data_IF_634859947578
#
_entry.id   IF_634859947578
#
_cell.length_a   1.000
_cell.length_b   1.000
_cell.length_c   1.000
_cell.angle_alpha   90.00
_cell.angle_beta   90.00
_cell.angle_gamma   90.00
#
_symmetry.space_group_name_H-M   'P 1'
#
loop_
_entity.id
_entity.type
_entity.pdbx_description
1 polymer ?
#
# COMPACT_ATOMS: atom_id res chain seq x y z
N UNK A 1 9.68 18.45 10.11
CA UNK A 1 10.37 17.70 8.75
C UNK A 1 12.00 17.52 8.59
N UNK A 2 12.96 17.39 9.76
CA UNK A 2 14.25 17.75 10.05
C UNK A 2 15.04 17.14 10.51
N UNK A 3 14.39 15.53 11.32
CA UNK A 3 14.18 14.45 11.94
C UNK A 3 14.94 12.73 11.45
N UNK A 4 14.14 13.07 10.32
CA UNK A 4 14.91 11.62 9.41
C UNK A 4 16.19 11.71 8.46
N UNK A 5 16.51 12.84 8.83
CA UNK A 5 17.96 12.72 7.47
C UNK A 5 19.09 12.20 8.33
N UNK A 6 18.82 11.80 9.83
CA UNK A 6 19.78 11.68 10.83
C UNK A 6 19.86 10.04 10.56
N UNK A 7 19.33 8.91 9.88
CA UNK A 7 19.48 7.58 9.82
C UNK A 7 20.38 7.33 8.68
N UNK A 8 20.84 7.74 7.86
CA UNK A 8 21.79 7.07 6.67
C UNK A 8 23.12 6.93 7.30
N UNK A 9 23.31 7.26 8.82
CA UNK A 9 25.24 7.64 8.97
C UNK A 9 25.47 6.24 9.74
N UNK A 10 25.20 5.59 8.88
CA UNK A 10 25.76 4.00 9.39
C UNK A 10 26.55 3.59 8.72
N UNK A 11 26.73 3.86 7.06
CA UNK A 11 28.34 3.46 5.97
C UNK A 11 29.74 3.98 6.52
N UNK A 12 30.62 3.45 6.76
CA UNK A 12 31.70 3.85 7.36
C UNK A 12 32.19 3.75 8.35
N UNK A 13 32.57 2.83 9.13
CA UNK A 13 33.57 1.99 9.74
C UNK A 13 34.50 1.90 8.93
N UNK A 14 35.12 2.44 7.88
CA UNK A 14 36.67 2.27 7.01
C UNK A 14 37.81 2.87 8.17
N UNK A 15 38.07 2.13 8.66
CA UNK A 15 39.62 2.19 9.26
C UNK A 15 40.49 2.50 8.52
N UNK A 16 41.37 3.59 8.08
CA UNK A 16 42.56 4.20 7.19
C UNK A 16 43.98 3.46 7.81
N UNK A 17 44.52 3.35 6.99
CA UNK A 17 46.14 2.92 7.02
C UNK A 17 46.00 2.05 7.78
N UNK A 18 47.37 0.97 7.37
CA UNK A 18 48.80 1.03 7.02
C UNK A 18 49.32 -0.21 5.83
N UNK A 19 50.30 0.28 5.21
CA UNK A 19 51.07 -0.54 4.32
C UNK A 19 51.32 -1.89 5.14
N UNK A 20 51.38 -3.05 5.94
CA UNK A 20 51.41 -4.35 6.35
C UNK A 20 50.83 -5.06 5.81
N UNK A 21 51.30 -6.51 5.62
CA UNK A 21 50.25 -7.44 5.70
C UNK A 21 49.21 -7.12 6.64
N UNK A 22 47.95 -6.61 7.01
CA UNK A 22 47.25 -6.21 8.15
C UNK A 22 45.80 -7.24 7.89
N UNK A 23 46.13 -7.85 9.07
CA UNK A 23 45.38 -8.88 9.28
C UNK A 23 44.20 -8.28 9.17
N UNK A 24 43.67 -6.94 9.11
CA UNK A 24 42.19 -6.30 8.96
C UNK A 24 41.92 -6.66 7.29
N UNK A 25 42.58 -6.88 6.71
CA UNK A 25 42.31 -7.14 5.16
C UNK A 25 41.84 -8.43 4.53
N UNK A 26 42.21 -9.39 5.37
CA UNK A 26 41.37 -10.96 5.14
C UNK A 26 39.98 -10.82 5.68
N UNK A 27 39.86 -10.20 7.12
CA UNK A 27 38.53 -9.76 7.69
C UNK A 27 37.74 -8.90 6.70
N UNK A 28 37.80 -8.21 6.65
CA UNK A 28 37.53 -7.98 5.00
C UNK A 28 36.52 -8.18 4.15
N UNK A 29 37.66 -8.58 3.67
CA UNK A 29 37.02 -9.70 2.74
C UNK A 29 36.27 -11.01 2.83
N UNK A 30 36.26 -11.32 4.20
CA UNK A 30 35.07 -12.23 4.69
C UNK A 30 34.43 -11.81 5.00
N UNK A 31 34.15 -10.72 5.37
CA UNK A 31 32.63 -10.01 5.97
C UNK A 31 31.80 -9.38 4.38
N UNK A 32 32.41 -9.43 3.56
CA UNK A 32 32.01 -8.78 2.29
C UNK A 32 31.05 -9.82 1.27
N UNK A 33 32.21 -11.18 1.33
CA UNK A 33 31.86 -12.09 0.79
C UNK A 33 30.52 -13.34 1.68
N UNK A 34 30.73 -12.72 3.07
CA UNK A 34 29.72 -13.11 3.42
C UNK A 34 27.92 -12.30 3.54
N UNK A 35 28.17 -11.22 3.24
CA UNK A 35 26.87 -10.30 3.04
C UNK A 35 26.55 -10.85 1.86
N UNK A 36 27.23 -10.62 0.69
CA UNK A 36 27.14 -11.22 -0.61
C UNK A 36 26.33 -12.73 -0.71
N UNK A 37 26.94 -13.49 0.24
CA UNK A 37 26.08 -15.23 -0.12
C UNK A 37 25.10 -14.67 1.00
N UNK A 38 24.86 -14.19 1.99
CA UNK A 38 23.22 -14.28 2.48
C UNK A 38 22.79 -13.17 1.81
N UNK A 39 22.84 -12.32 1.24
CA UNK A 39 21.62 -11.44 0.16
C UNK A 39 21.24 -12.52 -0.75
N UNK A 40 22.30 -13.91 -1.10
CA UNK A 40 21.62 -15.07 -2.07
C UNK A 40 20.87 -15.23 -1.75
N UNK A 41 20.63 -15.56 -0.43
CA UNK A 41 19.58 -16.80 0.35
C UNK A 41 20.29 -17.94 1.03
N UNK A 42 21.49 -17.44 1.01
CA UNK A 42 21.95 -19.00 2.28
C UNK A 42 22.31 -18.25 3.41
N UNK A 43 21.18 -19.13 3.91
CA UNK A 43 20.49 -18.83 5.17
C UNK A 43 21.20 -20.31 6.31
N UNK A 44 21.46 -20.96 5.88
CA UNK A 44 22.41 -22.27 6.36
C UNK A 44 23.98 -21.80 6.67
N UNK A 45 24.31 -21.77 8.09
CA UNK A 45 25.66 -21.68 8.44
C UNK A 45 26.74 -22.83 7.78
N UNK A 46 26.34 -24.17 7.56
CA UNK A 46 27.47 -24.99 7.24
C UNK A 46 27.64 -24.47 5.19
N UNK A 47 26.53 -24.38 4.95
CA UNK A 47 26.44 -23.48 3.21
C UNK A 47 27.71 -22.49 3.03
N UNK A 48 26.80 -21.20 3.94
CA UNK A 48 27.67 -20.31 4.38
C UNK A 48 29.38 -20.34 4.58
N UNK A 49 29.76 -21.05 5.65
CA UNK A 49 30.97 -21.91 5.82
C UNK A 49 31.63 -21.88 4.67
N UNK A 50 31.12 -23.25 3.63
CA UNK A 50 31.90 -23.58 2.75
C UNK A 50 31.92 -22.90 1.76
N UNK A 51 31.11 -21.87 1.31
CA UNK A 51 31.43 -21.39 0.38
C UNK A 51 32.03 -19.78 0.67
N UNK A 52 32.54 -19.92 1.69
CA UNK A 52 33.76 -19.01 2.51
C UNK A 52 35.48 -19.66 2.11
N UNK A 53 34.67 -21.22 2.21
CA UNK A 53 36.17 -21.44 2.31
C UNK A 53 36.73 -21.70 0.39
N UNK A 54 35.64 -22.06 -0.08
CA UNK A 54 35.87 -22.04 -2.11
C UNK A 54 36.52 -20.37 -1.78
N UNK A 55 36.01 -19.78 -1.46
CA UNK A 55 36.30 -17.96 -2.26
C UNK A 55 38.08 -18.05 -0.65
N UNK A 56 38.36 -18.10 -0.22
CA UNK A 56 40.00 -18.54 0.59
C UNK A 56 40.80 -18.82 -0.78
N UNK A 57 40.03 -20.05 -1.17
CA UNK A 57 40.98 -20.94 -1.40
C UNK A 57 41.25 -20.22 -3.31
N UNK A 58 40.15 -19.54 -3.40
CA UNK A 58 40.43 -18.48 -4.84
C UNK A 58 41.35 -17.48 -4.77
N UNK A 59 41.23 -17.01 -3.27
CA UNK A 59 42.19 -16.04 -2.62
C UNK A 59 43.55 -16.00 -2.68
N UNK A 60 43.79 -17.61 -2.19
CA UNK A 60 45.38 -18.36 -2.24
C UNK A 60 45.75 -18.70 -3.19
N UNK A 61 44.98 -18.81 -4.43
CA UNK A 61 45.45 -18.18 -6.23
C UNK A 61 46.40 -17.29 -6.55
N UNK A 62 45.32 -16.58 -5.87
CA UNK A 62 45.96 -14.99 -6.50
C UNK A 62 47.25 -14.31 -5.58
N UNK A 63 47.08 -14.41 -4.44
CA UNK A 63 47.99 -13.62 -2.96
C UNK A 63 48.94 -14.83 -2.54
N UNK A 64 48.79 -16.00 -2.52
CA UNK A 64 49.54 -17.29 -2.14
C UNK A 64 49.30 -17.82 -1.04
N UNK A 65 49.56 -19.35 -0.45
CA UNK A 65 48.93 -19.88 -0.09
C UNK A 65 48.45 -19.86 1.84
N UNK A 66 49.48 -18.76 2.04
CA UNK A 66 49.61 -18.08 3.41
C UNK A 66 48.21 -17.63 3.73
N UNK A 67 47.95 -16.36 2.72
CA UNK A 67 46.56 -15.47 3.20
C UNK A 67 45.56 -16.98 2.71
N UNK A 68 45.88 -17.65 2.15
CA UNK A 68 44.19 -18.58 2.11
C UNK A 68 44.69 -19.47 3.36
N UNK A 69 45.36 -19.70 4.06
CA UNK A 69 45.46 -20.44 5.49
C UNK A 69 45.15 -19.62 6.44
N UNK A 70 44.90 -17.55 6.00
CA UNK A 70 44.54 -16.96 7.16
C UNK A 70 43.23 -17.05 6.95
N UNK A 71 43.09 -16.52 6.03
CA UNK A 71 41.41 -16.37 5.32
C UNK A 71 40.74 -17.96 5.74
N UNK A 72 40.76 -19.10 6.42
CA UNK A 72 40.62 -20.54 6.26
C UNK A 72 40.72 -20.25 7.97
N UNK A 73 41.29 -19.75 8.55
CA UNK A 73 41.64 -20.03 9.81
C UNK A 73 40.72 -18.68 10.78
N UNK A 74 40.62 -17.79 9.85
CA UNK A 74 39.85 -16.67 10.48
C UNK A 74 37.69 -16.97 9.92
N UNK A 75 37.86 -17.60 8.87
CA UNK A 75 36.49 -18.44 8.91
C UNK A 75 35.99 -19.01 9.77
N UNK A 76 36.86 -20.17 9.63
CA UNK A 76 36.91 -21.26 11.21
C UNK A 76 36.50 -20.94 12.52
N UNK A 77 37.20 -19.36 13.14
CA UNK A 77 37.15 -19.04 14.31
C UNK A 77 35.66 -18.24 14.19
N UNK A 78 35.50 -17.69 13.40
CA UNK A 78 34.37 -16.36 13.41
C UNK A 78 33.26 -16.68 12.72
N UNK A 79 33.11 -18.10 11.97
CA UNK A 79 31.76 -18.41 11.61
C UNK A 79 30.71 -18.34 12.17
N UNK A 80 30.59 -18.32 13.72
CA UNK A 80 29.30 -18.22 14.29
C UNK A 80 29.30 -17.23 14.63
N UNK A 81 30.04 -16.02 14.98
CA UNK A 81 29.81 -14.81 15.50
C UNK A 81 29.38 -14.25 13.87
N UNK A 82 29.75 -14.22 12.79
CA UNK A 82 29.21 -13.59 11.88
C UNK A 82 28.00 -14.19 11.40
N UNK A 83 27.76 -15.49 11.23
CA UNK A 83 26.46 -15.91 10.82
C UNK A 83 25.29 -15.36 12.21
N UNK A 84 25.60 -14.75 13.06
CA UNK A 84 24.87 -14.59 14.56
C UNK A 84 24.54 -13.18 13.78
N UNK A 85 25.37 -12.07 13.67
CA UNK A 85 25.45 -10.86 13.08
C UNK A 85 24.85 -10.37 12.20
N UNK A 86 25.35 -11.41 10.99
CA UNK A 86 24.48 -11.17 10.11
C UNK A 86 22.63 -11.81 9.76
N UNK A 87 22.35 -12.28 10.78
CA UNK A 87 21.04 -12.93 11.13
C UNK A 87 19.91 -11.93 12.25
N UNK A 88 20.97 -11.52 13.37
CA UNK A 88 20.70 -10.02 13.77
C UNK A 88 20.25 -9.07 12.54
N UNK A 89 21.16 -8.34 11.69
CA UNK A 89 20.63 -7.42 11.04
C UNK A 89 19.80 -7.62 10.14
N UNK A 90 19.53 -8.78 9.51
CA UNK A 90 17.98 -9.33 9.17
C UNK A 90 16.64 -9.13 9.28
N UNK A 91 16.69 -9.52 10.61
CA UNK A 91 15.44 -9.68 11.64
C UNK A 91 15.33 -8.17 11.88
N UNK A 92 16.46 -7.34 12.05
CA UNK A 92 16.09 -5.79 12.20
C UNK A 92 15.15 -5.30 10.84
N UNK A 93 15.78 -5.72 9.78
CA UNK A 93 15.12 -5.06 8.38
C UNK A 93 14.09 -5.86 8.41
N UNK A 94 13.54 -6.92 8.87
CA UNK A 94 12.10 -7.32 8.73
C UNK A 94 11.06 -6.85 9.44
N UNK A 95 11.66 -6.85 10.78
CA UNK A 95 10.34 -5.77 11.42
C UNK A 95 10.58 -4.30 11.42
N UNK A 96 11.01 -4.04 10.87
CA UNK A 96 11.23 -2.17 9.91
C UNK A 96 9.89 -2.47 9.20
N UNK A 97 9.91 -3.03 8.40
CA UNK A 97 9.56 -3.22 7.01
C UNK A 97 7.87 -3.49 7.30
N UNK A 98 7.79 -4.46 8.50
CA UNK A 98 6.24 -4.85 8.72
C UNK A 98 5.63 -3.78 9.24
N UNK A 99 6.15 -2.96 10.24
CA UNK A 99 6.24 -1.87 10.60
C UNK A 99 5.64 -0.61 9.57
N UNK A 100 6.24 -0.77 8.67
CA UNK A 100 6.12 0.76 7.62
C UNK A 100 4.97 -0.22 7.30
N UNK A 101 4.33 -1.27 6.45
CA UNK A 101 3.12 -1.96 6.49
C UNK A 101 1.89 -1.45 7.25
N UNK A 102 2.20 -2.38 8.34
CA UNK A 102 1.01 -1.58 9.34
C UNK A 102 0.57 0.13 9.11
N UNK A 103 1.64 0.67 9.59
CA UNK A 103 1.31 2.25 9.40
C UNK A 103 0.22 2.73 8.05
N UNK A 104 1.13 1.98 6.92
CA UNK A 104 0.70 2.14 5.78
C UNK A 104 -1.06 1.60 5.21
N UNK A 105 -1.21 0.61 5.82
CA UNK A 105 -2.58 -0.12 6.20
C UNK A 105 -3.72 0.79 6.65
N UNK A 106 -2.98 1.24 7.89
CA UNK A 106 -3.94 2.02 9.02
C UNK A 106 -3.90 3.25 8.28
N UNK A 107 -3.35 3.83 7.03
CA UNK A 107 -3.89 5.38 6.63
C UNK A 107 -5.14 5.08 5.27
N UNK A 108 -5.62 4.35 4.90
CA UNK A 108 -6.84 4.06 4.34
C UNK A 108 -7.23 5.64 4.34
N UNK A 109 -7.48 6.62 3.43
CA UNK A 109 -7.68 8.04 3.11
C UNK A 109 -9.40 7.83 3.56
N UNK A 110 -10.45 8.26 4.41
CA UNK A 110 -11.44 8.33 4.38
C UNK A 110 -12.23 8.70 2.92
N UNK A 111 -13.34 8.05 2.46
CA UNK A 111 -13.59 8.96 1.26
C UNK A 111 -14.46 10.41 1.72
N UNK A 112 -14.14 10.88 0.85
CA UNK A 112 -14.80 12.22 1.14
C UNK A 112 -16.27 12.24 0.88
N UNK A 113 -16.82 13.46 0.82
CA UNK A 113 -18.33 13.70 1.17
C UNK A 113 -18.51 13.44 -0.81
N UNK A 114 -18.40 14.12 -1.59
CA UNK A 114 -18.36 13.66 -2.69
C UNK A 114 -18.86 12.10 -3.37
N UNK A 115 -17.79 11.46 -2.56
CA UNK A 115 -18.09 9.90 -3.08
C UNK A 115 -18.67 9.12 -2.16
N UNK A 116 -19.42 9.75 -1.09
CA UNK A 116 -20.33 9.05 -0.80
C UNK A 116 -21.81 9.56 -1.41
N UNK A 117 -21.40 11.01 -1.44
CA UNK A 117 -22.67 11.61 -2.43
C UNK A 117 -23.18 10.32 -3.74
N UNK A 118 -22.25 10.14 -4.54
CA UNK A 118 -22.11 9.19 -5.68
C UNK A 118 -22.39 7.92 -5.43
N UNK A 119 -22.06 7.10 -4.67
CA UNK A 119 -22.58 6.33 -3.70
C UNK A 119 -24.41 6.14 -3.10
N UNK A 120 -24.61 7.12 -2.79
CA UNK A 120 -26.06 6.97 -2.07
C UNK A 120 -26.95 7.25 -3.53
N UNK A 121 -26.46 8.29 -4.36
CA UNK A 121 -27.17 8.38 -5.89
C UNK A 121 -26.95 7.47 -6.34
N UNK A 122 -26.29 6.25 -6.46
CA UNK A 122 -26.00 5.36 -7.85
C UNK A 122 -27.01 4.36 -7.23
N UNK A 123 -26.90 4.19 -5.85
CA UNK A 123 -28.23 3.10 -5.00
C UNK A 123 -29.17 3.73 -4.80
N UNK A 124 -29.83 5.05 -4.45
CA UNK A 124 -30.72 5.80 -5.08
C UNK A 124 -32.21 5.22 -6.53
N UNK A 125 -30.86 5.51 -7.30
CA UNK A 125 -31.60 5.20 -8.84
C UNK A 125 -31.65 3.85 -8.96
N UNK A 126 -30.61 2.89 -8.44
CA UNK A 126 -31.06 1.30 -8.47
C UNK A 126 -32.27 1.27 -7.80
N UNK A 127 -32.96 1.90 -6.39
CA UNK A 127 -34.24 1.78 -5.80
C UNK A 127 -35.25 2.42 -6.58
N UNK A 128 -35.01 3.39 -7.34
CA UNK A 128 -35.87 3.87 -8.84
C UNK A 128 -36.26 3.12 -9.87
N UNK A 129 -35.28 2.28 -9.95
CA UNK A 129 -35.32 1.19 -11.36
C UNK A 129 -36.18 -0.26 -10.84
N UNK A 130 -36.39 -0.56 -9.72
CA UNK A 130 -37.25 -1.62 -9.07
C UNK A 130 -38.45 -1.38 -9.21
N UNK A 131 -39.17 0.24 -9.78
CA UNK A 131 -39.90 0.91 -9.09
C UNK A 131 -40.80 1.40 -8.01
N UNK A 132 -39.78 0.89 -7.25
CA UNK A 132 -40.36 1.46 -5.96
C UNK A 132 -39.88 3.12 -5.64
N UNK A 133 -41.31 4.00 -5.70
CA UNK A 133 -41.67 5.14 -5.54
C UNK A 133 -41.62 5.81 -4.14
N UNK A 134 -41.13 5.28 -3.21
CA UNK A 134 -41.93 5.09 -1.74
C UNK A 134 -40.77 6.01 -1.02
N UNK A 135 -40.86 7.01 -0.44
CA UNK A 135 -39.45 8.19 0.46
C UNK A 135 -38.85 7.64 1.45
N UNK A 136 -39.74 6.65 2.48
CA UNK A 136 -39.40 5.86 3.63
C UNK A 136 -38.65 4.73 3.10
N UNK A 137 -39.13 3.63 2.40
CA UNK A 137 -38.20 2.51 1.68
C UNK A 137 -37.08 3.52 1.51
N UNK A 138 -36.64 4.42 0.26
CA UNK A 138 -35.74 5.00 -0.01
C UNK A 138 -34.73 5.38 1.04
N UNK A 139 -34.90 5.90 2.21
CA UNK A 139 -34.59 6.08 3.05
C UNK A 139 -33.90 4.87 4.38
N UNK A 140 -34.56 4.38 4.41
CA UNK A 140 -34.23 2.77 5.11
C UNK A 140 -32.91 2.03 4.08
N UNK A 141 -33.11 1.83 2.89
CA UNK A 141 -31.98 1.55 1.90
C UNK A 141 -30.81 2.09 2.15
N UNK A 142 -30.74 3.22 1.99
CA UNK A 142 -29.96 4.03 1.69
C UNK A 142 -29.01 4.11 3.27
N UNK A 143 -29.87 3.90 4.65
CA UNK A 143 -29.55 3.96 5.68
C UNK A 143 -28.65 2.51 5.82
N UNK A 144 -29.30 1.41 5.38
CA UNK A 144 -28.69 -0.09 5.26
C UNK A 144 -27.25 -0.10 4.60
N UNK A 145 -27.29 0.55 3.21
CA UNK A 145 -26.17 0.52 2.37
C UNK A 145 -25.01 1.39 3.14
N UNK A 146 -25.44 2.52 3.84
CA UNK A 146 -24.12 3.61 4.76
C UNK A 146 -23.93 2.86 5.90
N UNK A 147 -24.68 1.57 6.24
CA UNK A 147 -24.15 0.50 7.37
C UNK A 147 -22.94 -0.24 6.27
N UNK A 148 -23.72 -0.90 5.25
CA UNK A 148 -22.69 -1.57 4.36
C UNK A 148 -21.34 -1.19 3.68
N UNK A 149 -21.26 0.34 3.89
CA UNK A 149 -20.05 1.00 3.47
C UNK A 149 -19.08 1.00 4.90
N UNK A 150 -19.23 1.19 5.61
CA UNK A 150 -18.74 1.31 7.16
C UNK A 150 -17.76 -0.10 7.09
N UNK A 151 -18.23 -1.47 6.29
CA UNK A 151 -17.27 -2.74 6.49
C UNK A 151 -16.26 -1.86 5.47
N UNK A 152 -15.95 -1.68 4.86
CA UNK A 152 -15.34 -1.49 3.83
C UNK A 152 -14.05 0.34 4.21
N UNK A 153 -14.72 1.35 4.48
CA UNK A 153 -14.38 2.03 4.65
C UNK A 153 -14.36 2.94 6.04
N UNK A 154 -14.76 1.99 6.98
CA UNK A 154 -14.74 2.32 8.09
C UNK A 154 -16.01 3.33 8.89
N UNK A 155 -15.63 3.22 10.41
CA UNK A 155 -16.78 3.64 11.26
C UNK A 155 -17.46 5.15 10.52
N UNK A 156 -16.36 6.03 10.55
CA UNK A 156 -16.37 7.69 10.52
C UNK A 156 -17.18 7.48 8.73
N UNK A 157 -16.82 6.76 8.31
CA UNK A 157 -17.86 7.22 6.80
C UNK A 157 -19.16 6.21 6.80
N UNK A 158 -19.48 5.48 8.13
CA UNK A 158 -20.56 5.21 8.20
C UNK A 158 -21.65 6.68 8.89
N UNK A 159 -20.64 7.42 9.47
CA UNK A 159 -21.18 8.26 10.25
C UNK A 159 -21.74 9.62 9.56
N UNK A 160 -20.50 10.11 8.50
CA UNK A 160 -20.92 10.89 7.41
C UNK A 160 -21.83 10.45 6.67
N UNK A 161 -21.64 9.41 5.95
CA UNK A 161 -22.82 8.53 4.86
C UNK A 161 -24.29 8.89 5.48
N UNK A 162 -24.33 8.46 6.80
CA UNK A 162 -26.00 8.95 7.51
C UNK A 162 -26.46 10.13 7.48
N UNK A 163 -25.23 11.08 8.06
CA UNK A 163 -25.39 12.29 7.98
C UNK A 163 -25.99 12.88 6.88
N UNK A 164 -25.25 12.66 5.78
CA UNK A 164 -25.70 13.62 4.62
C UNK A 164 -26.93 12.33 4.28
N UNK A 165 -27.48 11.57 4.07
CA UNK A 165 -28.57 10.62 4.36
C UNK A 165 -29.94 11.51 5.12
N UNK A 166 -29.50 11.58 6.29
CA UNK A 166 -30.84 12.40 6.87
C UNK A 166 -30.68 14.14 6.61
N UNK A 167 -29.58 14.76 5.78
CA UNK A 167 -29.80 15.73 5.94
C UNK A 167 -30.31 15.95 4.47
N UNK A 168 -30.15 15.07 3.07
CA UNK A 168 -30.66 15.24 1.81
C UNK A 168 -31.57 14.01 1.05
N UNK A 169 -32.07 13.67 2.50
CA UNK A 169 -33.29 12.55 1.56
C UNK A 169 -34.24 13.20 1.01
N UNK A 170 -34.48 14.52 1.14
CA UNK A 170 -35.99 15.43 0.41
C UNK A 170 -35.10 15.19 -0.66
N UNK A 171 -34.61 16.38 -1.01
CA UNK A 171 -33.68 16.41 -1.96
C UNK A 171 -33.43 15.78 -2.90
N UNK A 172 -33.01 14.38 -2.53
CA UNK A 172 -32.49 13.15 -3.60
C UNK A 172 -33.99 12.43 -3.87
N UNK A 173 -35.28 12.29 -3.63
CA UNK A 173 -36.38 11.69 -3.37
C UNK A 173 -36.80 12.70 -4.30
N UNK A 174 -36.95 14.01 -4.05
CA UNK A 174 -37.42 14.83 -4.93
C UNK A 174 -36.85 15.32 -6.58
N UNK A 175 -35.78 15.18 -6.57
CA UNK A 175 -34.49 15.45 -7.85
C UNK A 175 -34.84 13.96 -8.58
N UNK A 176 -34.98 12.90 -7.78
CA UNK A 176 -34.65 11.63 -8.68
C UNK A 176 -36.32 11.44 -9.24
N UNK A 177 -37.56 11.48 -7.97
CA UNK A 177 -38.71 11.54 -8.89
C UNK A 177 -39.05 12.62 -10.22
N UNK A 178 -38.34 13.47 -10.22
CA UNK A 178 -38.68 14.66 -10.86
C UNK A 178 -37.73 14.17 -12.05
N UNK A 179 -36.95 13.17 -12.63
CA UNK A 179 -36.15 12.60 -13.70
C UNK A 179 -34.48 13.52 -13.69
N UNK A 180 -34.73 14.29 -12.44
CA UNK A 180 -32.93 14.89 -13.08
C UNK A 180 -31.86 13.69 -12.67
N UNK A 181 -31.17 14.29 -13.75
CA UNK A 181 -29.65 13.60 -13.85
C UNK A 181 -29.25 13.60 -12.45
N UNK A 182 -28.73 12.48 -12.19
CA UNK A 182 -28.48 11.81 -11.07
C UNK A 182 -26.83 12.49 -10.24
N UNK A 183 -26.64 12.95 -10.83
CA UNK A 183 -24.71 13.50 -11.02
C UNK A 183 -25.16 14.90 -10.54
N UNK A 184 -26.44 15.72 -11.39
CA UNK A 184 -26.53 16.72 -11.04
C UNK A 184 -26.91 17.20 -9.46
N UNK A 185 -27.71 16.05 -9.07
CA UNK A 185 -28.07 15.96 -7.41
C UNK A 185 -27.26 15.83 -6.35
N UNK A 186 -25.70 15.66 -6.86
CA UNK A 186 -24.70 15.64 -6.00
C UNK A 186 -23.84 16.69 -5.80
N UNK A 187 -23.68 17.86 -7.23
CA UNK A 187 -23.24 18.80 -7.19
C UNK A 187 -23.89 20.60 -6.74
N UNK A 188 -25.45 19.95 -6.86
CA UNK A 188 -26.35 20.76 -6.03
C UNK A 188 -26.73 21.07 -4.88
N UNK A 189 -26.25 19.64 -4.04
CA UNK A 189 -26.20 19.15 -2.72
C UNK A 189 -24.73 20.18 -2.10
N UNK A 190 -24.09 20.72 -3.18
CA UNK A 190 -22.52 21.55 -2.51
C UNK A 190 -21.86 20.31 -1.64
N UNK A 191 -21.78 18.85 -2.33
CA UNK A 191 -20.82 17.96 -1.77
C UNK A 191 -19.94 17.45 -2.55
N UNK A 192 -19.90 18.35 -3.40
CA UNK A 192 -18.64 17.77 -4.59
C UNK A 192 -18.23 19.32 -4.97
N UNK A 193 -17.03 19.59 -4.69
CA UNK A 193 -16.40 20.84 -5.23
C UNK A 193 -15.74 20.41 -6.02
N UNK A 194 -15.55 20.51 -7.24
CA UNK A 194 -14.59 20.36 -8.51
C UNK A 194 -15.27 20.57 -9.84
N UNK A 195 -14.10 20.72 -11.02
CA UNK A 195 -14.73 20.87 -12.10
C UNK A 195 -16.18 20.70 -12.58
N UNK A 196 -17.10 20.65 -13.11
CA UNK A 196 -17.83 20.86 -14.12
C UNK A 196 -17.81 19.51 -14.48
N UNK A 197 -18.36 18.47 -14.50
CA UNK A 197 -18.55 17.00 -14.84
C UNK A 197 -17.43 17.21 -16.62
N UNK A 198 -16.79 17.26 -17.23
CA UNK A 198 -16.45 16.79 -18.62
C UNK A 198 -17.22 16.07 -18.98
N UNK A 199 -18.49 15.07 -18.71
CA UNK A 199 -18.95 14.39 -19.79
C UNK A 199 -17.94 13.99 -20.49
N UNK A 200 -17.60 12.20 -19.83
CA UNK A 200 -16.93 11.38 -20.79
C UNK A 200 -17.99 11.08 -21.32
N UNK A 201 -17.59 10.97 -22.74
CA UNK A 201 -18.92 10.86 -23.87
C UNK A 201 -19.27 10.08 -23.75
N UNK A 202 -20.71 9.48 -23.48
CA UNK A 202 -21.16 8.87 -23.70
C UNK A 202 -22.37 9.28 -24.76
N UNK A 203 -21.86 8.80 -26.16
CA UNK A 203 -22.69 8.90 -27.32
C UNK A 203 -24.05 9.74 -26.84
N UNK A 204 -24.72 10.86 -27.35
CA UNK A 204 -25.81 11.45 -27.41
C UNK A 204 -26.57 10.75 -27.83
N UNK A 205 -27.02 9.49 -27.59
CA UNK A 205 -28.79 9.24 -27.63
C UNK A 205 -29.73 10.37 -27.78
N UNK A 206 -29.75 10.82 -28.59
CA UNK A 206 -30.57 12.25 -28.58
C UNK A 206 -32.30 12.35 -28.64
N UNK A 207 -32.95 13.33 -27.95
CA UNK A 207 -34.32 12.62 -27.46
C UNK A 207 -34.87 13.13 -28.84
N UNK A 208 -35.36 11.53 -29.35
CA UNK A 208 -35.86 11.30 -31.01
C UNK A 208 -37.50 9.72 -30.32
N UNK A 209 -38.55 10.15 -29.79
CA UNK A 209 -39.52 9.75 -30.06
C UNK A 209 -39.72 8.56 -29.28
N UNK A 210 -40.21 8.35 -28.12
CA UNK A 210 -41.41 7.29 -28.21
C UNK A 210 -42.66 8.11 -27.07
N UNK A 211 -42.84 9.21 -27.69
CA UNK A 211 -44.74 9.69 -27.12
C UNK A 211 -45.38 9.41 -28.13
N UNK A 212 -46.09 8.31 -27.85
CA UNK A 212 -47.68 8.37 -28.78
C UNK A 212 -47.91 6.63 -28.13
N UNK A 213 -49.04 6.26 -27.56
CA UNK A 213 -49.63 5.23 -27.23
C UNK A 213 -50.62 4.97 -26.27
N UNK A 214 -51.28 6.53 -25.78
CA UNK A 214 -53.01 6.31 -24.98
C UNK A 214 -53.91 5.81 -25.82
N UNK A 215 -54.55 4.71 -25.55
CA UNK A 215 -56.03 4.06 -25.58
C UNK A 215 -55.96 3.30 -26.74
N UNK A 216 -56.71 2.07 -26.38
CA UNK A 216 -57.29 1.30 -27.28
C UNK A 216 -57.86 -0.11 -26.65
N UNK A 217 -59.13 -0.29 -25.90
CA UNK A 217 -59.77 -1.29 -25.43
C UNK A 217 -58.82 -1.97 -23.71
#
# INVERSE_FOLDING_TARGET
MLKYLLLVAFAAVVVIAQRGHDPCHDCDFVIRQAEHHFHNNITDKTALKQELLVECQWLGRREGQQAAAHCTDVVNKQIDKIFADLQAAKMKFVLALAAVVVVALAQRPTPGPCQICDYLIAQAVHHFHNNINDKGALLTQLTQECNELGRYEGQDAVTQCKAMVAAQIDTIYADLTAGKDPWQTCFDLHECFGTEPTHGTRPSQGPEAVARGARYF
#
